data_IF_502349905678
#
_entry.id   IF_502349905678
#
_cell.length_a   1.000
_cell.length_b   1.000
_cell.length_c   1.000
_cell.angle_alpha   90.00
_cell.angle_beta   90.00
_cell.angle_gamma   90.00
#
_symmetry.space_group_name_H-M   'P 1'
#
loop_
_entity.id
_entity.type
_entity.pdbx_description
1 polymer ?
#
# COMPACT_ATOMS: atom_id res chain seq x y z
N UNK A 1 26.36 -3.89 10.52
CA UNK A 1 25.53 -2.80 10.09
C UNK A 1 26.00 -3.10 7.89
N UNK A 2 26.83 -3.35 7.50
CA UNK A 2 27.35 -3.08 5.98
C UNK A 2 26.71 -4.73 5.49
N UNK A 3 26.04 -5.62 5.61
CA UNK A 3 25.23 -6.45 5.36
C UNK A 3 23.72 -5.86 5.32
N UNK A 4 23.58 -5.30 6.11
CA UNK A 4 21.81 -4.76 5.33
C UNK A 4 21.76 -3.60 4.46
N UNK A 5 22.72 -3.28 4.42
CA UNK A 5 22.76 -2.12 3.12
C UNK A 5 22.96 -2.83 1.92
N UNK A 6 23.89 -4.02 1.90
CA UNK A 6 23.80 -4.17 0.77
C UNK A 6 22.72 -5.74 0.33
N UNK A 7 22.61 -5.97 0.72
CA UNK A 7 21.15 -6.94 1.32
C UNK A 7 20.04 -5.99 0.38
N UNK A 8 19.55 -4.85 0.93
CA UNK A 8 18.44 -3.92 0.37
C UNK A 8 19.21 -3.24 -1.01
N UNK A 9 20.13 -2.79 -1.02
CA UNK A 9 20.30 -2.35 -2.77
C UNK A 9 20.56 -3.83 -3.81
N UNK A 10 21.02 -5.09 -3.56
CA UNK A 10 20.74 -6.02 -3.75
C UNK A 10 19.06 -6.25 -4.60
N UNK A 11 18.32 -5.96 -3.64
CA UNK A 11 17.23 -6.29 -3.41
C UNK A 11 16.19 -5.12 -4.56
N UNK A 12 16.97 -4.14 -4.28
CA UNK A 12 16.12 -2.55 -5.44
C UNK A 12 17.20 -3.00 -6.36
N UNK A 13 17.68 -3.31 -6.79
CA UNK A 13 17.85 -3.97 -8.44
C UNK A 13 17.76 -5.30 -8.84
N UNK A 14 17.00 -6.44 -7.96
CA UNK A 14 16.07 -7.03 -8.47
C UNK A 14 15.05 -6.64 -8.85
N UNK A 15 14.16 -5.95 -7.79
CA UNK A 15 13.12 -5.31 -8.02
C UNK A 15 12.86 -4.34 -9.49
N UNK A 16 13.88 -3.60 -9.31
CA UNK A 16 13.77 -2.67 -10.79
C UNK A 16 14.06 -3.66 -11.96
N UNK A 17 14.77 -4.94 -11.80
CA UNK A 17 14.60 -5.50 -13.06
C UNK A 17 13.11 -5.84 -13.37
N UNK A 18 12.73 -6.95 -12.29
CA UNK A 18 11.56 -7.43 -12.32
C UNK A 18 10.36 -6.00 -12.83
N UNK A 19 10.33 -4.85 -12.66
CA UNK A 19 9.46 -3.67 -12.67
C UNK A 19 9.40 -3.56 -14.55
N UNK A 20 10.79 -3.47 -14.74
CA UNK A 20 11.12 -3.18 -15.99
C UNK A 20 10.36 -4.07 -17.05
N UNK A 21 10.76 -5.68 -16.58
CA UNK A 21 9.71 -7.10 -16.88
C UNK A 21 8.34 -7.60 -17.30
N UNK A 22 8.21 -6.64 -15.89
CA UNK A 22 6.23 -7.04 -16.51
C UNK A 22 5.89 -5.82 -17.09
N UNK A 23 6.45 -4.19 -17.02
CA UNK A 23 6.73 -2.76 -18.41
C UNK A 23 5.26 -2.49 -17.27
N UNK A 24 4.67 -0.91 -18.45
CA UNK A 24 3.70 -0.77 -17.96
C UNK A 24 2.14 -1.19 -18.68
N UNK A 25 2.51 -2.07 -18.59
CA UNK A 25 1.57 -3.02 -19.18
C UNK A 25 0.87 -4.14 -18.94
N UNK A 26 1.49 -4.42 -17.73
CA UNK A 26 1.77 -5.49 -16.94
C UNK A 26 0.86 -5.80 -15.73
N UNK A 27 0.68 -6.99 -15.66
CA UNK A 27 -0.57 -7.05 -14.23
C UNK A 27 -0.75 -6.61 -13.42
N UNK A 28 -1.78 -5.53 -13.26
CA UNK A 28 -1.96 -4.72 -11.68
C UNK A 28 -1.60 -5.08 -10.51
N UNK A 29 -2.02 -5.81 -10.41
CA UNK A 29 -1.39 -6.47 -8.45
C UNK A 29 -0.06 -7.06 -8.72
N UNK A 30 0.71 -7.38 -9.47
CA UNK A 30 1.92 -7.60 -9.47
C UNK A 30 2.35 -6.64 -9.77
N UNK A 31 2.19 -5.24 -10.36
CA UNK A 31 2.85 -4.40 -10.38
C UNK A 31 2.60 -3.10 -9.27
N UNK A 32 1.76 -3.26 -8.20
CA UNK A 32 0.78 -2.90 -7.01
C UNK A 32 1.79 -3.57 -5.82
N UNK A 33 2.07 -4.93 -6.14
CA UNK A 33 3.26 -5.57 -4.90
C UNK A 33 4.63 -5.06 -5.24
N UNK A 34 4.63 -5.16 -6.83
CA UNK A 34 6.27 -4.86 -7.23
C UNK A 34 6.70 -3.10 -6.14
N UNK A 35 5.65 -2.47 -6.50
CA UNK A 35 5.90 -0.74 -6.05
C UNK A 35 5.98 -0.82 -4.71
N UNK A 36 4.98 -0.99 -4.37
CA UNK A 36 5.16 -1.87 -2.46
C UNK A 36 6.49 -2.08 -1.80
N UNK A 37 6.93 -3.16 -2.72
CA UNK A 37 8.12 -3.75 -2.03
C UNK A 37 9.12 -2.97 -2.58
N UNK A 38 9.20 -2.42 -3.46
CA UNK A 38 10.28 -0.88 -4.25
C UNK A 38 10.42 0.52 -2.98
N UNK A 39 9.36 0.87 -2.66
CA UNK A 39 9.14 1.80 -1.66
C UNK A 39 9.60 1.44 -0.73
N UNK A 40 9.77 0.27 0.50
CA UNK A 40 10.39 -0.68 1.30
C UNK A 40 11.98 -0.42 1.19
N UNK A 41 12.33 -0.51 0.09
CA UNK A 41 14.09 -0.87 -0.63
C UNK A 41 14.60 0.23 -0.89
N UNK A 42 13.71 1.95 -0.52
CA UNK A 42 14.44 3.27 -0.74
C UNK A 42 14.72 4.05 0.59
N UNK A 43 15.57 4.72 0.50
CA UNK A 43 16.62 5.34 1.69
C UNK A 43 15.88 7.05 1.46
N UNK A 44 15.28 7.25 0.57
CA UNK A 44 15.07 9.06 0.47
C UNK A 44 13.52 8.82 0.53
N UNK A 45 12.81 9.39 1.62
CA UNK A 45 11.66 9.84 1.95
C UNK A 45 10.64 9.37 0.45
N UNK A 46 11.19 10.80 -0.84
CA UNK A 46 10.98 11.49 -1.22
C UNK A 46 10.41 9.65 -2.80
N UNK A 47 11.71 9.40 -2.57
CA UNK A 47 11.38 8.25 -3.38
C UNK A 47 10.91 7.15 -3.06
N UNK A 48 10.58 6.71 -1.34
CA UNK A 48 9.48 6.08 -1.02
C UNK A 48 8.45 6.41 -1.28
N UNK A 49 7.83 7.83 -1.19
CA UNK A 49 6.72 8.41 -1.28
C UNK A 49 6.42 8.42 -2.85
N UNK A 50 7.19 8.16 -3.97
CA UNK A 50 7.18 7.75 -5.46
C UNK A 50 6.72 6.82 -5.81
N UNK A 51 7.19 5.64 -4.82
CA UNK A 51 7.21 4.39 -5.65
C UNK A 51 5.23 3.43 -4.70
N UNK A 52 5.41 4.21 -3.31
CA UNK A 52 3.95 3.76 -2.89
C UNK A 52 2.30 4.72 -3.74
N UNK A 53 2.93 5.72 -4.07
CA UNK A 53 2.03 6.26 -5.21
C UNK A 53 1.75 5.64 -6.20
N UNK A 54 3.31 4.86 -6.79
CA UNK A 54 2.70 4.05 -8.10
C UNK A 54 1.86 3.20 -7.72
N UNK A 55 1.95 2.34 -6.30
CA UNK A 55 1.52 1.16 -6.23
C UNK A 55 -0.14 1.07 -5.99
N UNK A 56 -0.29 2.79 -5.35
CA UNK A 56 -0.99 3.04 -5.01
C UNK A 56 -2.20 3.13 -6.63
N UNK A 57 -1.72 4.19 -7.79
CA UNK A 57 -2.23 3.98 -8.47
C UNK A 57 -2.55 2.95 -9.66
N UNK A 58 -1.40 2.15 -9.41
CA UNK A 58 -1.81 0.28 -9.99
C UNK A 58 -2.68 -0.32 -9.51
N UNK A 59 -3.02 -0.35 -7.83
CA UNK A 59 -4.14 -0.36 -7.21
C UNK A 59 -5.41 0.04 -7.80
N UNK A 60 -5.86 1.36 -8.22
CA UNK A 60 -6.82 1.76 -8.25
C UNK A 60 -7.11 1.55 -10.06
N UNK A 61 -6.22 1.65 -10.61
CA UNK A 61 -6.50 0.97 -12.01
C UNK A 61 -7.00 -0.10 -12.21
N UNK A 62 -6.70 -1.23 -11.18
CA UNK A 62 -7.11 -2.45 -11.20
C UNK A 62 -8.49 -2.42 -10.79
N UNK A 63 -9.10 -1.46 -9.82
CA UNK A 63 -10.57 -1.68 -9.51
C UNK A 63 -11.19 -1.03 -10.52
N UNK A 64 -10.51 -0.54 -11.18
CA UNK A 64 -11.58 0.91 -11.84
C UNK A 64 -11.99 0.02 -13.85
N UNK A 65 -10.64 -0.71 -13.57
CA UNK A 65 -11.26 -2.10 -14.91
C UNK A 65 -12.15 -3.12 -14.72
N UNK A 66 -12.27 -3.22 -13.34
CA UNK A 66 -13.11 -4.19 -13.16
C UNK A 66 -14.34 -4.06 -12.20
N UNK A 67 -14.85 -3.12 -12.81
CA UNK A 67 -16.60 -2.41 -11.62
C UNK A 67 -17.15 -3.90 -11.73
N UNK A 68 -17.71 -4.48 -10.23
CA UNK A 68 -18.10 -5.17 -9.73
C UNK A 68 -19.62 -5.78 -10.52
N UNK A 69 -19.82 -5.17 -11.54
CA UNK A 69 -20.43 -5.71 -12.20
C UNK A 69 -20.36 -7.00 -13.57
N UNK A 70 -19.32 -7.82 -13.07
CA UNK A 70 -18.92 -9.20 -13.89
C UNK A 70 -20.15 -10.11 -12.83
N UNK A 71 -20.95 -10.46 -13.68
CA UNK A 71 -22.48 -10.91 -12.68
C UNK A 71 -22.52 -11.73 -12.32
N UNK A 72 -23.09 -12.12 -11.15
CA UNK A 72 -23.25 -13.44 -10.41
C UNK A 72 -23.85 -14.84 -11.37
N UNK A 73 -22.65 -15.11 -12.05
CA UNK A 73 -22.73 -16.41 -12.80
C UNK A 73 -21.86 -17.49 -13.61
N UNK A 74 -20.54 -17.38 -12.47
CA UNK A 74 -19.88 -18.32 -13.01
C UNK A 74 -20.04 -19.20 -11.46
N UNK A 75 -20.83 -20.09 -11.33
CA UNK A 75 -20.50 -21.45 -10.74
C UNK A 75 -19.54 -21.71 -9.38
N UNK A 76 -20.43 -21.54 -8.47
CA UNK A 76 -19.98 -22.05 -7.03
C UNK A 76 -19.05 -23.41 -7.60
N UNK A 77 -18.06 -23.57 -7.16
CA UNK A 77 -17.08 -24.77 -6.60
C UNK A 77 -15.91 -24.30 -5.84
N UNK A 78 -16.40 -25.52 -4.97
CA UNK A 78 -14.98 -25.64 -3.89
C UNK A 78 -15.22 -24.68 -2.52
N UNK A 79 -15.61 -25.04 -1.44
CA UNK A 79 -15.42 -24.84 -0.23
C UNK A 79 -13.64 -25.34 0.16
N UNK A 80 -12.66 -24.46 -0.37
CA UNK A 80 -11.25 -24.63 0.01
C UNK A 80 -10.37 -23.45 0.48
N UNK A 81 -9.49 -23.25 0.67
CA UNK A 81 -8.58 -22.08 1.29
C UNK A 81 -7.73 -22.26 -0.11
N UNK A 82 -8.85 -22.06 -1.31
CA UNK A 82 -8.32 -21.43 -2.67
C UNK A 82 -7.96 -20.01 -2.33
N UNK A 83 -6.60 -19.70 -3.45
CA UNK A 83 -6.14 -18.12 -3.56
C UNK A 83 -7.59 -17.32 -3.84
N UNK A 84 -7.93 -16.22 -2.64
CA UNK A 84 -8.57 -15.12 -2.41
C UNK A 84 -8.36 -14.52 -3.77
N UNK A 85 -10.01 -14.25 -4.27
CA UNK A 85 -10.18 -13.37 -5.63
C UNK A 85 -9.09 -11.89 -5.51
N UNK A 86 -8.11 -11.75 -6.53
CA UNK A 86 -7.17 -10.94 -6.65
C UNK A 86 -7.61 -9.16 -5.93
N UNK A 87 -8.92 -9.34 -6.41
CA UNK A 87 -9.86 -8.24 -6.22
C UNK A 87 -10.07 -7.74 -4.44
N UNK A 88 -10.26 -9.20 -4.00
CA UNK A 88 -10.04 -9.30 -2.52
C UNK A 88 -8.83 -8.96 -1.67
N UNK A 89 -8.24 -9.56 -2.73
CA UNK A 89 -6.84 -9.48 -1.84
C UNK A 89 -6.15 -8.53 -1.92
N UNK A 90 -6.42 -7.41 -3.03
CA UNK A 90 -6.41 -5.55 -3.75
C UNK A 90 -7.09 -4.68 -2.65
N UNK A 91 -8.42 -5.04 -2.63
CA UNK A 91 -8.84 -3.84 -1.67
C UNK A 91 -8.49 -4.32 -0.11
N UNK A 92 -8.10 -5.29 0.79
CA UNK A 92 -7.28 -5.45 1.70
C UNK A 92 -5.89 -4.43 1.70
N UNK A 93 -5.32 -4.20 0.69
CA UNK A 93 -3.65 -3.36 0.54
C UNK A 93 -4.66 -1.83 0.92
N UNK A 94 -5.34 -1.05 0.00
CA UNK A 94 -5.70 -0.12 0.46
C UNK A 94 -5.83 0.50 1.50
N UNK A 95 -5.93 0.04 2.44
CA UNK A 95 -5.94 0.79 4.29
C UNK A 95 -4.23 0.39 4.36
N UNK A 96 -3.71 -0.23 4.16
CA UNK A 96 -1.71 -0.15 4.60
C UNK A 96 -1.05 0.75 3.25
N UNK A 97 -1.82 0.88 2.25
CA UNK A 97 -0.92 1.78 1.11
C UNK A 97 -1.20 3.05 2.09
N UNK A 98 -2.50 3.55 1.85
CA UNK A 98 -2.38 4.78 2.47
C UNK A 98 -2.08 5.31 4.21
N UNK A 99 -1.54 4.20 4.39
CA UNK A 99 -0.82 4.22 5.84
C UNK A 99 0.85 4.48 5.39
N UNK A 100 1.20 3.58 4.34
CA UNK A 100 2.30 4.13 4.26
C UNK A 100 2.76 5.58 3.67
N UNK A 101 2.06 6.18 2.46
CA UNK A 101 1.80 7.13 2.05
C UNK A 101 1.32 8.61 3.22
N UNK A 102 0.54 7.96 4.18
CA UNK A 102 0.76 8.90 5.37
C UNK A 102 1.73 8.82 6.03
N UNK A 103 2.39 8.17 6.33
CA UNK A 103 4.12 8.01 6.75
C UNK A 103 5.37 9.16 6.07
N UNK A 104 5.27 8.41 4.72
CA UNK A 104 6.15 9.11 4.00
C UNK A 104 5.96 10.87 3.99
N UNK A 105 4.62 11.37 3.61
CA UNK A 105 4.20 12.63 3.92
C UNK A 105 4.76 12.58 5.20
N UNK A 106 4.68 12.45 6.57
CA UNK A 106 4.81 13.01 7.82
C UNK A 106 6.22 13.13 7.95
N UNK A 107 7.03 12.35 7.28
CA UNK A 107 8.57 11.95 6.87
C UNK A 107 9.36 12.99 6.38
N UNK A 108 8.25 13.82 5.25
CA UNK A 108 8.47 15.24 4.53
C UNK A 108 7.82 16.30 5.29
N UNK A 109 7.75 15.93 6.42
CA UNK A 109 6.89 17.45 6.92
C UNK A 109 5.46 18.12 6.36
N UNK A 110 4.95 17.40 5.82
CA UNK A 110 3.49 17.50 5.21
C UNK A 110 2.59 16.55 6.05
N UNK A 111 2.30 17.43 6.85
CA UNK A 111 1.17 17.04 7.41
C UNK A 111 -0.47 16.86 7.27
N UNK A 112 -0.45 17.82 6.71
CA UNK A 112 -2.21 18.11 5.94
C UNK A 112 -2.56 16.74 5.01
N UNK A 113 -1.33 16.23 4.24
CA UNK A 113 -1.18 15.15 2.88
C UNK A 113 -1.97 13.94 4.24
N UNK A 114 -0.54 14.20 5.32
CA UNK A 114 -0.30 12.74 5.80
C UNK A 114 -1.69 12.83 6.93
N UNK A 115 -2.51 13.70 6.82
CA UNK A 115 -3.91 13.40 7.55
C UNK A 115 -4.98 13.04 6.34
N UNK A 116 -5.09 13.25 5.48
CA UNK A 116 -5.95 13.21 4.17
C UNK A 116 -5.62 12.18 3.81
N UNK A 117 -4.27 11.35 3.56
CA UNK A 117 -4.20 9.96 3.53
C UNK A 117 -4.43 8.96 4.81
N UNK A 118 -4.57 9.38 5.86
CA UNK A 118 -4.84 8.62 6.97
C UNK A 118 -6.37 8.46 6.88
N UNK A 119 -7.30 9.69 6.73
CA UNK A 119 -8.55 9.91 6.34
C UNK A 119 -8.97 8.75 5.25
N UNK A 120 -8.04 8.31 4.87
CA UNK A 120 -8.67 7.37 3.19
C UNK A 120 -7.96 5.84 3.66
N UNK A 121 -7.06 6.03 4.72
CA UNK A 121 -6.88 4.58 5.42
C UNK A 121 -8.12 4.21 6.37
N UNK A 122 -8.47 5.00 6.77
CA UNK A 122 -10.04 4.49 7.94
C UNK A 122 -10.81 4.31 7.25
N UNK A 123 -11.64 5.15 5.88
CA UNK A 123 -12.46 4.84 5.00
C UNK A 123 -12.42 3.54 4.43
N UNK A 124 -11.13 2.87 3.94
CA UNK A 124 -11.02 1.74 3.16
C UNK A 124 -11.11 -0.05 4.44
N UNK A 125 -10.60 0.64 5.53
CA UNK A 125 -10.24 -0.16 6.69
C UNK A 125 -11.80 -1.38 6.69
N UNK A 126 -12.85 -0.22 6.50
CA UNK A 126 -14.40 -0.78 6.96
C UNK A 126 -14.66 -2.25 6.12
N UNK A 127 -13.59 -2.34 4.88
CA UNK A 127 -14.01 -3.47 3.82
C UNK A 127 -12.93 -4.75 4.21
N UNK A 128 -12.36 -4.42 5.15
CA UNK A 128 -11.27 -5.62 5.96
C UNK A 128 -12.65 -6.45 6.49
N UNK A 129 -12.21 -7.88 6.53
CA UNK A 129 -12.93 -8.85 7.80
C UNK A 129 -12.68 -8.59 8.98
N UNK A 130 -13.37 -8.79 10.21
CA UNK A 130 -12.65 -8.22 11.34
C UNK A 130 -11.62 -9.26 12.22
N UNK A 131 -10.66 -9.10 12.69
CA UNK A 131 -9.33 -9.30 12.98
C UNK A 131 -8.42 -9.12 13.19
N UNK A 132 -7.18 -9.63 14.11
CA UNK A 132 -5.91 -8.91 14.07
C UNK A 132 -5.13 -7.98 13.05
N UNK A 133 -5.37 -8.27 11.68
CA UNK A 133 -5.08 -7.28 10.90
C UNK A 133 -5.81 -5.94 10.86
N UNK A 134 -7.09 -5.75 11.17
CA UNK A 134 -7.58 -4.88 10.89
C UNK A 134 -7.50 -4.21 12.20
N UNK A 135 -7.22 -4.66 13.10
CA UNK A 135 -6.86 -4.05 14.52
C UNK A 135 -5.91 -3.41 14.04
N UNK A 136 -4.85 -4.27 14.49
CA UNK A 136 -3.50 -3.73 13.51
C UNK A 136 -3.26 -2.82 12.75
N UNK A 137 -3.79 -2.79 11.69
CA UNK A 137 -4.06 -1.82 11.13
C UNK A 137 -4.92 -0.13 11.93
N UNK A 138 -5.59 -0.21 12.34
CA UNK A 138 -6.11 1.05 13.55
C UNK A 138 -5.34 1.55 14.46
N UNK A 139 -4.81 0.31 14.67
CA UNK A 139 -3.76 1.32 15.60
C UNK A 139 -2.53 1.42 15.26
N UNK A 140 -1.80 1.50 14.18
CA UNK A 140 -1.16 1.80 13.14
C UNK A 140 -1.74 3.15 12.93
N UNK A 141 -2.66 3.41 12.38
CA UNK A 141 -3.61 5.14 12.13
C UNK A 141 -3.31 5.55 12.93
N UNK A 142 -3.85 4.70 13.84
CA UNK A 142 -4.06 6.27 15.24
C UNK A 142 -2.23 6.18 16.35
N UNK A 143 -1.22 5.78 16.11
CA UNK A 143 -0.30 5.82 16.10
C UNK A 143 0.64 6.93 15.78
N UNK A 144 0.38 7.05 14.24
CA UNK A 144 0.83 7.66 13.28
C UNK A 144 -0.22 9.05 13.10
N UNK A 145 -1.21 9.28 13.68
CA UNK A 145 -1.94 10.66 13.96
C UNK A 145 -1.76 11.24 14.74
N UNK A 146 -1.00 10.43 15.90
CA UNK A 146 -0.82 10.77 16.82
C UNK A 146 0.63 11.77 17.06
N UNK A 147 2.14 10.83 16.44
CA UNK A 147 3.00 11.48 15.90
C UNK A 147 2.70 13.16 14.94
N UNK A 148 2.00 12.63 14.38
CA UNK A 148 1.88 14.20 13.29
C UNK A 148 1.21 15.74 14.29
N UNK A 149 0.41 14.96 14.72
CA UNK A 149 -0.28 16.15 15.93
C UNK A 149 0.84 16.53 16.71
N UNK A 150 1.48 15.79 17.47
CA UNK A 150 2.51 16.08 18.59
C UNK A 150 3.46 16.85 17.96
N UNK A 151 4.56 16.65 16.48
CA UNK A 151 4.91 17.34 16.23
C UNK A 151 4.62 18.75 15.70
N UNK A 152 3.42 18.96 15.47
CA UNK A 152 2.76 20.09 15.08
C UNK A 152 2.65 20.85 15.87
N UNK A 153 2.03 20.36 17.45
CA UNK A 153 1.68 21.08 18.46
C UNK A 153 3.04 21.47 19.37
N UNK A 154 4.74 21.31 18.93
CA UNK A 154 5.64 21.37 19.11
C UNK A 154 6.62 23.06 18.35
N UNK A 155 5.82 23.14 17.37
CA UNK A 155 6.05 24.26 16.17
C UNK A 155 5.11 25.43 16.44
N UNK A 156 4.38 25.80 17.35
CA UNK A 156 3.41 26.35 17.55
C UNK A 156 3.77 27.30 19.33
#
# INVERSE_FOLDING_TARGET
>A
MLHRAGDREEARNRLTALWHEIGPQGDAFHRCALAHYMADTQDDPRDELDWDLRALEAAEGFVTERPDNAAPGASSVADGPGPRHPLVALRAFFPSLHLNIAADYAALDRPADAHAQLRRARASINALADGAYRQGLRDAIDRLQLRIDGAAGRMA
#
